data_IF_257575132247
#
_entry.id   IF_257575132247
#
_cell.length_a   1.000
_cell.length_b   1.000
_cell.length_c   1.000
_cell.angle_alpha   90.00
_cell.angle_beta   90.00
_cell.angle_gamma   90.00
#
_symmetry.space_group_name_H-M   'P 1'
#
loop_
_entity.id
_entity.type
_entity.pdbx_description
1 polymer ?
#
# COMPACT_ATOMS: atom_id res chain seq x y z
N UNK A 1 35.23 7.12 20.51
CA UNK A 1 35.27 6.67 22.38
C UNK A 1 34.88 5.28 21.65
N UNK A 2 35.70 4.51 22.53
CA UNK A 2 35.39 2.51 21.99
C UNK A 2 34.41 2.36 22.77
N UNK A 3 33.22 2.14 22.17
CA UNK A 3 31.95 1.50 22.70
C UNK A 3 32.65 0.28 22.64
N UNK A 4 32.66 -0.75 23.58
CA UNK A 4 32.88 -2.23 24.31
C UNK A 4 32.29 -3.35 23.38
N UNK A 5 33.27 -3.37 22.47
CA UNK A 5 32.73 -4.13 21.62
C UNK A 5 32.83 -6.01 22.62
N UNK A 6 31.40 -6.82 22.30
CA UNK A 6 30.85 -7.43 23.33
C UNK A 6 32.36 -8.67 23.53
N UNK A 7 32.72 -9.50 24.37
CA UNK A 7 33.16 -10.54 24.61
C UNK A 7 32.82 -11.43 23.46
N UNK A 8 34.28 -12.07 23.13
CA UNK A 8 33.42 -13.65 22.32
C UNK A 8 33.02 -14.16 23.46
N UNK A 9 31.51 -14.91 22.91
CA UNK A 9 30.42 -15.38 23.47
C UNK A 9 30.45 -16.89 22.72
N UNK A 10 30.26 -18.15 23.27
CA UNK A 10 30.12 -19.35 22.18
C UNK A 10 28.44 -18.85 22.09
N UNK A 11 27.74 -19.44 20.67
CA UNK A 11 26.80 -19.27 19.97
C UNK A 11 25.46 -19.72 21.01
N UNK A 12 26.10 -21.18 21.58
CA UNK A 12 24.62 -21.88 22.19
C UNK A 12 24.53 -21.28 23.59
N UNK A 13 25.69 -20.60 24.37
CA UNK A 13 25.81 -19.57 25.79
C UNK A 13 24.94 -18.70 25.25
N UNK A 14 25.11 -18.04 24.35
CA UNK A 14 24.06 -16.74 23.59
C UNK A 14 22.93 -17.17 23.81
N UNK A 15 22.29 -18.25 22.60
CA UNK A 15 21.04 -18.86 22.80
C UNK A 15 20.68 -18.81 24.12
N UNK A 16 21.09 -19.85 25.09
CA UNK A 16 20.50 -20.22 26.01
C UNK A 16 20.22 -18.68 26.68
N UNK A 17 20.79 -17.73 27.02
CA UNK A 17 20.96 -16.79 28.18
C UNK A 17 20.02 -15.98 27.61
N UNK A 18 19.55 -15.51 26.39
CA UNK A 18 18.41 -15.01 25.67
C UNK A 18 17.38 -16.01 26.08
N UNK A 19 17.12 -16.95 25.56
CA UNK A 19 15.81 -17.91 26.03
C UNK A 19 15.46 -17.83 26.87
N UNK A 20 16.60 -17.97 28.02
CA UNK A 20 16.30 -17.32 29.61
C UNK A 20 15.10 -16.55 29.94
N UNK A 21 15.46 -15.10 29.55
CA UNK A 21 15.17 -13.84 29.48
C UNK A 21 14.19 -13.57 29.10
N UNK A 22 14.15 -13.91 27.90
CA UNK A 22 12.74 -13.66 26.84
C UNK A 22 11.46 -14.36 26.97
N UNK A 23 12.20 -15.69 27.00
CA UNK A 23 11.36 -16.81 26.73
C UNK A 23 10.70 -17.35 25.32
N UNK A 24 12.26 -16.89 24.30
CA UNK A 24 11.51 -17.06 22.94
C UNK A 24 12.28 -18.21 22.57
N UNK A 25 12.05 -19.11 21.45
CA UNK A 25 12.60 -20.10 20.93
C UNK A 25 13.84 -20.35 20.80
N UNK A 26 14.60 -21.06 21.25
CA UNK A 26 15.93 -21.47 21.12
C UNK A 26 16.61 -21.49 19.49
N UNK A 27 15.99 -22.13 18.69
CA UNK A 27 16.22 -22.44 17.31
C UNK A 27 16.20 -20.78 16.80
N UNK A 28 15.44 -20.75 16.87
CA UNK A 28 14.49 -18.96 16.34
C UNK A 28 15.81 -18.35 16.90
N UNK A 29 16.15 -18.04 18.06
CA UNK A 29 17.57 -16.99 18.30
C UNK A 29 18.54 -17.06 17.33
N UNK A 30 18.91 -18.64 16.92
CA UNK A 30 20.14 -19.40 16.72
C UNK A 30 19.90 -19.05 15.28
N UNK A 31 18.94 -18.79 14.47
CA UNK A 31 18.71 -18.41 12.72
C UNK A 31 18.90 -16.88 13.10
N UNK A 32 18.77 -15.91 13.96
CA UNK A 32 18.78 -14.34 14.09
C UNK A 32 20.42 -14.08 13.91
N UNK A 33 20.96 -14.95 15.33
CA UNK A 33 22.49 -15.15 15.64
C UNK A 33 23.25 -15.75 14.47
N UNK A 34 22.96 -16.02 13.29
CA UNK A 34 23.85 -16.84 12.75
C UNK A 34 24.92 -15.52 11.97
N UNK A 35 24.08 -14.63 11.34
CA UNK A 35 24.84 -13.40 10.45
C UNK A 35 26.43 -13.10 11.42
N UNK A 36 25.96 -13.15 13.00
CA UNK A 36 27.24 -12.44 13.98
C UNK A 36 27.66 -13.56 14.37
N UNK A 37 27.66 -14.77 13.70
CA UNK A 37 28.80 -16.29 14.11
C UNK A 37 29.65 -16.39 13.58
N UNK A 38 31.09 -16.44 14.09
CA UNK A 38 32.21 -16.88 13.23
C UNK A 38 32.79 -18.28 13.91
N UNK A 39 33.06 -19.52 13.47
CA UNK A 39 33.48 -20.58 13.97
C UNK A 39 32.68 -20.98 15.31
N UNK A 40 31.30 -20.72 15.61
CA UNK A 40 30.48 -21.08 16.34
C UNK A 40 30.30 -20.32 17.43
N UNK A 41 30.96 -19.14 17.87
CA UNK A 41 31.11 -17.57 18.17
C UNK A 41 30.74 -16.59 17.73
N UNK A 42 29.73 -15.88 18.77
CA UNK A 42 29.26 -14.82 18.41
C UNK A 42 30.75 -13.72 18.42
N UNK A 43 30.79 -12.72 17.48
CA UNK A 43 32.11 -12.04 17.34
C UNK A 43 32.15 -10.37 16.92
N UNK A 44 32.77 -9.80 17.35
CA UNK A 44 32.74 -8.41 16.95
C UNK A 44 32.77 -8.31 15.35
N UNK A 45 33.96 -8.68 15.04
CA UNK A 45 34.39 -8.70 13.60
C UNK A 45 32.78 -8.96 12.54
N UNK A 46 32.22 -10.69 13.08
CA UNK A 46 30.79 -11.08 12.60
C UNK A 46 30.08 -9.49 12.42
N UNK A 47 29.67 -9.32 13.55
CA UNK A 47 28.82 -7.75 13.68
C UNK A 47 29.36 -6.92 12.73
N UNK A 48 30.37 -6.60 12.46
CA UNK A 48 30.72 -5.47 12.40
C UNK A 48 30.69 -5.40 10.74
N UNK A 49 30.70 -7.05 10.06
CA UNK A 49 31.04 -7.16 8.87
C UNK A 49 29.07 -6.98 8.53
N UNK A 50 28.00 -7.78 9.57
CA UNK A 50 26.87 -7.71 8.99
C UNK A 50 26.49 -6.13 9.34
N UNK A 51 26.58 -5.09 10.14
CA UNK A 51 26.22 -3.91 10.26
C UNK A 51 26.87 -3.52 8.81
N UNK A 52 28.59 -3.80 8.14
CA UNK A 52 28.67 -2.83 6.81
C UNK A 52 27.70 -3.27 5.65
N UNK A 53 27.24 -4.75 5.61
CA UNK A 53 26.39 -5.24 4.77
C UNK A 53 24.74 -4.67 4.38
N UNK A 54 24.25 -4.57 6.13
CA UNK A 54 23.51 -3.91 6.00
C UNK A 54 23.47 -2.39 5.68
N UNK A 55 24.56 -1.37 6.07
CA UNK A 55 24.80 -0.32 5.76
C UNK A 55 25.22 0.00 3.92
N UNK A 56 25.36 -0.67 3.10
CA UNK A 56 25.15 -1.49 1.72
C UNK A 56 23.89 -1.31 0.84
N UNK A 57 23.38 -2.00 1.99
CA UNK A 57 22.06 -2.02 1.04
C UNK A 57 21.35 -0.81 1.86
N UNK A 58 21.26 -0.22 3.07
CA UNK A 58 20.28 1.04 3.01
C UNK A 58 21.67 2.25 2.24
N UNK A 59 22.65 2.61 1.93
CA UNK A 59 22.94 3.00 0.41
C UNK A 59 22.29 3.26 -0.46
N UNK A 60 21.99 1.68 -1.10
CA UNK A 60 21.22 1.52 -2.20
C UNK A 60 20.13 1.92 -2.32
N UNK A 61 19.44 1.88 -0.86
CA UNK A 61 18.17 2.56 -0.78
C UNK A 61 17.63 3.73 -0.69
N UNK A 62 18.95 4.30 -0.27
CA UNK A 62 19.31 5.84 -0.21
C UNK A 62 19.27 6.52 -2.03
N UNK A 63 20.19 6.12 -2.61
CA UNK A 63 20.47 5.56 -4.07
C UNK A 63 19.08 5.71 -4.54
N UNK A 64 18.22 4.84 -4.30
CA UNK A 64 16.97 4.44 -5.19
C UNK A 64 15.92 6.04 -4.98
N UNK A 65 15.74 6.07 -3.96
CA UNK A 65 14.89 7.16 -3.56
C UNK A 65 15.34 8.73 -4.01
N UNK A 66 16.89 8.54 -4.43
CA UNK A 66 17.53 9.96 -4.71
C UNK A 66 17.41 10.01 -6.37
N UNK A 67 17.26 8.82 -7.17
CA UNK A 67 17.19 8.44 -8.69
C UNK A 67 15.99 9.39 -8.34
N UNK A 68 14.74 8.55 -8.06
CA UNK A 68 13.33 9.02 -7.68
C UNK A 68 13.00 10.30 -7.75
N UNK A 69 13.86 10.95 -7.11
CA UNK A 69 13.62 12.38 -6.61
C UNK A 69 13.91 13.06 -7.97
N UNK A 70 15.01 12.93 -8.70
CA UNK A 70 15.54 13.35 -9.91
C UNK A 70 14.57 13.22 -11.22
N UNK A 71 13.46 12.12 -11.45
CA UNK A 71 12.75 12.18 -12.03
C UNK A 71 10.76 12.42 -11.51
N UNK A 72 11.23 13.07 -10.26
CA UNK A 72 10.30 13.74 -9.75
C UNK A 72 10.23 15.31 -10.25
N UNK A 73 11.51 15.71 -10.09
CA UNK A 73 11.71 17.06 -10.35
C UNK A 73 11.44 17.15 -11.73
N UNK A 74 12.08 16.40 -12.70
CA UNK A 74 11.59 16.43 -13.99
C UNK A 74 10.44 16.24 -14.59
N UNK A 75 9.46 15.08 -14.07
CA UNK A 75 8.04 15.13 -14.12
C UNK A 75 7.36 16.45 -13.62
N UNK A 76 7.81 17.09 -12.19
CA UNK A 76 7.17 18.05 -11.83
C UNK A 76 7.48 19.54 -13.08
N UNK A 77 8.48 19.86 -13.48
CA UNK A 77 9.31 20.69 -14.48
C UNK A 77 8.24 20.36 -15.62
N UNK A 78 8.09 19.22 -16.17
CA UNK A 78 7.45 19.33 -17.47
C UNK A 78 5.49 19.17 -17.00
N UNK A 79 5.03 18.96 -15.85
CA UNK A 79 3.67 19.38 -15.35
C UNK A 79 3.95 20.92 -15.15
N UNK A 80 4.50 21.96 -14.99
CA UNK A 80 4.75 23.33 -14.84
C UNK A 80 4.53 23.95 -16.40
N UNK A 81 4.51 23.12 -17.48
CA UNK A 81 4.25 23.47 -18.57
C UNK A 81 2.81 22.88 -19.32
N UNK A 82 2.36 22.00 -18.41
CA UNK A 82 0.92 22.32 -18.96
C UNK A 82 -0.28 22.87 -18.15
N UNK A 83 -1.26 22.79 -18.81
CA UNK A 83 -2.40 23.65 -18.39
C UNK A 83 -3.22 23.58 -17.30
N UNK A 84 -3.65 24.51 -16.56
CA UNK A 84 -4.00 24.27 -14.69
C UNK A 84 -4.90 23.08 -14.97
N UNK A 85 -4.72 22.35 -14.26
CA UNK A 85 -6.26 21.24 -14.53
C UNK A 85 -5.98 20.11 -13.26
N UNK A 86 -7.23 19.64 -12.81
CA UNK A 86 -7.51 19.23 -10.93
C UNK A 86 -6.82 17.92 -11.79
N UNK A 87 -6.90 17.08 -12.51
CA UNK A 87 -5.78 15.76 -13.31
C UNK A 87 -4.77 16.06 -12.79
N UNK A 88 -4.14 16.83 -13.58
CA UNK A 88 -2.76 16.99 -13.31
C UNK A 88 -1.94 17.50 -11.83
N UNK A 89 -3.22 18.03 -11.39
CA UNK A 89 -2.67 18.47 -9.74
C UNK A 89 -2.95 17.49 -8.99
N UNK A 90 -3.80 16.89 -8.64
CA UNK A 90 -3.95 15.64 -8.22
C UNK A 90 -2.65 14.39 -8.28
N UNK A 91 -2.90 14.00 -9.52
CA UNK A 91 -1.11 13.33 -9.58
C UNK A 91 -0.28 13.62 -9.33
N UNK A 92 0.27 15.01 -9.63
CA UNK A 92 1.37 15.54 -9.27
C UNK A 92 1.62 15.18 -7.29
N UNK A 93 0.49 15.60 -7.02
CA UNK A 93 0.49 15.84 -5.44
C UNK A 93 0.93 14.56 -4.84
N UNK A 94 -0.15 13.27 -5.60
CA UNK A 94 0.05 11.88 -5.27
C UNK A 94 1.50 11.02 -5.20
N UNK A 95 2.33 11.95 -6.26
CA UNK A 95 3.51 11.52 -6.17
C UNK A 95 4.50 12.26 -5.68
N UNK A 96 4.35 13.25 -5.12
CA UNK A 96 5.23 13.92 -4.23
C UNK A 96 4.63 13.44 -2.71
N UNK A 97 3.61 13.06 -2.26
CA UNK A 97 3.42 12.43 -0.84
C UNK A 97 4.10 10.85 -0.77
N UNK A 98 4.15 10.31 -1.87
CA UNK A 98 4.51 9.45 -2.05
C UNK A 98 6.10 9.31 -1.66
N UNK A 99 6.95 10.01 -2.70
CA UNK A 99 8.23 10.64 -2.38
C UNK A 99 8.50 11.11 -1.15
N UNK A 100 7.77 11.59 -0.40
CA UNK A 100 7.52 12.41 0.63
C UNK A 100 8.39 10.98 1.86
N UNK A 101 6.68 10.14 1.63
CA UNK A 101 6.89 8.67 2.96
C UNK A 101 8.12 8.22 2.15
N UNK A 102 8.73 7.82 1.37
CA UNK A 102 9.93 6.84 0.84
C UNK A 102 11.26 7.41 1.82
N UNK A 103 11.46 8.89 1.56
CA UNK A 103 12.44 9.87 2.33
C UNK A 103 12.47 9.38 3.69
N UNK A 104 10.85 9.57 4.30
CA UNK A 104 10.91 9.59 5.89
C UNK A 104 11.74 7.97 6.16
N UNK A 105 10.96 7.20 5.41
CA UNK A 105 11.54 5.62 5.86
C UNK A 105 12.79 5.52 5.44
N UNK A 106 13.63 5.91 4.34
CA UNK A 106 15.46 5.66 4.55
C UNK A 106 15.72 6.42 5.90
N UNK A 107 15.39 7.62 6.28
CA UNK A 107 15.46 8.08 7.23
C UNK A 107 15.81 7.55 8.60
N UNK A 108 14.41 7.13 9.16
CA UNK A 108 14.45 6.24 10.33
C UNK A 108 14.78 5.23 10.53
N UNK A 109 14.91 4.07 8.70
CA UNK A 109 16.11 3.21 8.59
C UNK A 109 17.68 3.40 9.13
N UNK A 110 18.22 4.55 9.02
CA UNK A 110 19.42 5.12 9.23
C UNK A 110 19.63 5.22 10.49
N UNK A 111 18.44 5.89 11.36
CA UNK A 111 18.58 6.21 12.77
C UNK A 111 18.49 5.08 13.49
N UNK A 112 17.33 3.97 13.31
CA UNK A 112 17.55 1.69 13.15
C UNK A 112 18.99 1.39 13.08
N UNK A 113 19.64 1.56 12.29
CA UNK A 113 20.92 1.37 11.64
C UNK A 113 21.39 1.58 12.76
N UNK A 114 21.37 3.03 13.00
CA UNK A 114 22.65 3.65 14.28
C UNK A 114 21.96 3.16 15.78
N UNK A 115 21.01 2.81 15.94
CA UNK A 115 20.83 2.12 16.99
C UNK A 115 21.34 0.73 16.78
N UNK A 116 21.05 -0.07 16.51
CA UNK A 116 21.16 -1.31 16.04
C UNK A 116 23.03 -1.45 16.60
N UNK A 117 23.84 -0.66 16.33
CA UNK A 117 25.31 -1.17 16.33
C UNK A 117 25.60 -0.54 17.56
N UNK A 118 24.61 0.29 18.36
CA UNK A 118 25.33 0.66 20.12
C UNK A 118 24.81 -0.28 21.26
N UNK A 119 25.10 -0.62 21.73
CA UNK A 119 24.94 -0.46 23.03
C UNK A 119 24.85 -2.23 23.11
N UNK A 120 25.87 -3.17 22.81
CA UNK A 120 25.91 -4.43 22.50
C UNK A 120 26.46 -5.10 23.68
N UNK A 121 26.39 -4.48 24.98
CA UNK A 121 27.03 -5.48 25.91
C UNK A 121 26.47 -6.33 26.54
N UNK A 122 25.01 -6.72 26.47
CA UNK A 122 24.17 -7.83 27.17
C UNK A 122 23.77 -8.42 26.10
N UNK A 123 23.30 -9.83 26.35
CA UNK A 123 23.02 -10.79 25.48
C UNK A 123 21.87 -10.67 24.49
N UNK A 124 20.67 -9.90 25.07
CA UNK A 124 19.70 -9.95 24.68
C UNK A 124 19.47 -8.62 23.70
N UNK A 125 20.43 -7.21 24.07
CA UNK A 125 21.22 -6.62 22.87
C UNK A 125 21.57 -6.58 22.01
N UNK A 126 22.78 -8.40 21.67
CA UNK A 126 23.35 -8.38 20.57
C UNK A 126 22.18 -9.01 19.85
N UNK A 127 21.11 -10.04 20.60
CA UNK A 127 19.76 -10.73 19.58
C UNK A 127 19.58 -9.97 19.13
N UNK A 128 18.34 -8.57 19.70
CA UNK A 128 17.85 -7.17 19.47
C UNK A 128 18.81 -6.76 18.47
N UNK A 129 19.78 -6.67 18.07
CA UNK A 129 20.77 -6.03 17.07
C UNK A 129 20.51 -6.79 16.05
N UNK A 130 20.46 -7.91 15.83
CA UNK A 130 20.37 -9.03 15.21
C UNK A 130 18.70 -9.26 14.09
N UNK A 131 17.78 -9.53 14.76
CA UNK A 131 16.87 -8.96 14.47
C UNK A 131 16.45 -7.80 14.04
N UNK A 132 17.03 -6.34 14.51
CA UNK A 132 16.58 -4.71 14.11
C UNK A 132 17.30 -4.41 12.51
N UNK A 133 19.03 -5.49 12.66
CA UNK A 133 19.16 -5.57 11.33
C UNK A 133 18.75 -6.22 9.77
N UNK A 134 18.41 -7.34 10.59
CA UNK A 134 16.93 -8.10 9.33
C UNK A 134 16.26 -7.40 8.98
N UNK A 135 15.59 -6.87 9.61
CA UNK A 135 14.39 -5.94 9.61
C UNK A 135 14.54 -4.50 8.43
N UNK A 136 16.14 -4.11 9.29
CA UNK A 136 16.11 -2.94 8.10
C UNK A 136 16.39 -3.31 7.01
N UNK A 137 16.99 -4.57 6.72
CA UNK A 137 17.65 -5.23 5.09
C UNK A 137 16.23 -5.52 4.36
N UNK A 138 15.64 -6.11 5.15
CA UNK A 138 14.14 -6.16 4.13
C UNK A 138 13.03 -5.15 3.95
N UNK A 139 13.16 -4.45 4.98
CA UNK A 139 12.71 -2.57 4.79
C UNK A 139 13.61 -1.96 3.45
N UNK A 140 15.14 -1.73 3.67
CA UNK A 140 15.36 -1.30 2.76
C UNK A 140 15.54 -1.63 1.18
N UNK A 141 15.22 -3.10 0.95
CA UNK A 141 14.80 -4.13 -0.19
C UNK A 141 13.34 -3.82 -0.67
N UNK A 142 12.50 -3.67 0.01
CA UNK A 142 11.24 -2.90 -0.66
C UNK A 142 11.41 -1.58 -0.59
N UNK A 143 11.72 -1.01 0.06
CA UNK A 143 12.06 0.78 -0.66
C UNK A 143 12.93 0.86 -1.54
N UNK A 144 14.14 -0.11 -2.33
CA UNK A 144 14.50 0.16 -3.28
C UNK A 144 13.42 -0.53 -4.43
N UNK A 145 12.35 -1.31 -4.18
CA UNK A 145 11.51 -1.99 -5.26
C UNK A 145 10.56 -0.68 -5.44
N UNK A 146 9.70 -0.01 -4.48
CA UNK A 146 8.46 0.83 -4.79
C UNK A 146 9.59 1.72 -4.66
N UNK A 147 10.53 2.53 -4.73
CA UNK A 147 11.17 3.73 -5.18
C UNK A 147 11.44 3.51 -6.68
N UNK A 148 11.63 2.44 -7.51
CA UNK A 148 11.87 2.27 -8.86
C UNK A 148 10.75 2.01 -9.35
N UNK A 149 9.73 1.55 -8.39
CA UNK A 149 8.26 1.40 -9.30
C UNK A 149 7.81 2.90 -9.08
N UNK A 150 7.77 4.13 -8.28
CA UNK A 150 7.64 5.36 -8.71
C UNK A 150 8.31 5.67 -9.60
N UNK A 151 9.49 5.80 -9.70
CA UNK A 151 10.17 6.01 -10.74
C UNK A 151 10.22 5.48 -12.49
N UNK A 152 9.61 4.41 -12.60
CA UNK A 152 8.76 4.59 -14.01
C UNK A 152 7.52 5.06 -13.66
N UNK A 153 6.68 5.01 -12.97
CA UNK A 153 5.62 5.72 -13.03
C UNK A 153 5.51 7.27 -13.42
N UNK A 154 6.63 7.98 -12.90
CA UNK A 154 6.67 9.24 -12.86
C UNK A 154 7.22 9.54 -14.43
N UNK A 155 8.03 8.51 -14.90
CA UNK A 155 8.57 8.70 -16.21
C UNK A 155 7.32 8.40 -16.94
N UNK A 156 6.58 7.21 -16.79
CA UNK A 156 5.14 7.22 -17.99
C UNK A 156 3.84 8.74 -17.82
N UNK A 157 4.01 9.19 -16.61
CA UNK A 157 3.45 10.31 -16.08
C UNK A 157 4.09 11.69 -16.97
N UNK A 158 5.14 11.76 -17.16
CA UNK A 158 6.34 12.45 -18.47
C UNK A 158 5.51 12.42 -19.22
N UNK A 159 5.64 11.39 -19.54
CA UNK A 159 5.40 10.78 -21.32
C UNK A 159 3.56 11.38 -21.62
N UNK A 160 3.01 11.12 -20.29
CA UNK A 160 1.66 11.20 -20.38
C UNK A 160 1.58 12.48 -20.67
N UNK A 161 2.06 13.60 -20.03
CA UNK A 161 1.70 15.25 -20.35
C UNK A 161 2.23 15.44 -21.52
N UNK A 162 3.37 14.94 -21.74
CA UNK A 162 3.28 15.15 -23.34
C UNK A 162 3.20 14.70 -24.42
N UNK A 163 1.90 13.94 -24.07
CA UNK A 163 1.62 13.33 -25.47
C UNK A 163 -0.15 13.17 -25.37
N UNK A 164 -0.73 13.94 -26.03
CA UNK A 164 -2.33 13.73 -26.20
C UNK A 164 -2.39 12.33 -26.57
N UNK A 165 -2.07 11.56 -27.28
CA UNK A 165 -2.54 9.96 -28.10
C UNK A 165 -1.89 9.44 -26.46
N UNK A 166 -0.96 9.48 -25.78
CA UNK A 166 -0.86 8.81 -24.18
C UNK A 166 -2.26 9.13 -23.18
N UNK A 167 -2.16 10.28 -23.00
CA UNK A 167 -3.82 10.94 -22.07
C UNK A 167 -5.16 10.25 -22.92
N UNK A 168 -5.11 10.63 -24.33
CA UNK A 168 -6.45 9.46 -24.39
C UNK A 168 -6.83 8.18 -24.52
N UNK A 169 -5.18 7.31 -24.66
CA UNK A 169 -5.05 5.76 -24.36
C UNK A 169 -5.49 5.68 -23.05
N UNK A 170 -4.35 6.40 -22.06
CA UNK A 170 -4.85 6.10 -20.68
C UNK A 170 -6.23 6.24 -19.97
N UNK A 171 -6.83 7.10 -20.28
CA UNK A 171 -8.44 7.65 -20.48
C UNK A 171 -9.26 6.55 -20.74
N UNK A 172 -8.99 5.54 -22.19
CA UNK A 172 -9.15 4.85 -22.78
C UNK A 172 -9.14 3.18 -21.88
N UNK A 173 -8.13 3.16 -21.88
CA UNK A 173 -7.57 1.98 -21.06
C UNK A 173 -8.14 1.75 -19.76
N UNK A 174 -8.30 2.81 -19.17
CA UNK A 174 -9.21 3.02 -17.93
C UNK A 174 -10.23 2.98 -17.95
N UNK A 175 -11.01 3.52 -18.73
CA UNK A 175 -12.80 3.20 -19.27
C UNK A 175 -12.87 1.86 -19.07
N UNK A 176 -11.88 0.84 -20.65
CA UNK A 176 -12.02 -0.72 -20.58
C UNK A 176 -12.26 -1.12 -19.16
N UNK A 177 -11.23 -0.92 -18.49
CA UNK A 177 -10.77 -1.56 -17.23
C UNK A 177 -12.51 -1.92 -16.24
N UNK A 178 -13.02 -0.33 -15.86
CA UNK A 178 -14.22 0.18 -15.19
C UNK A 178 -15.28 -1.03 -16.36
N UNK A 179 -15.41 -1.29 -17.63
CA UNK A 179 -16.10 -1.90 -18.28
C UNK A 179 -15.94 -3.50 -17.68
N UNK A 180 -15.15 -3.95 -17.86
CA UNK A 180 -14.58 -5.33 -17.23
C UNK A 180 -15.19 -5.93 -15.51
N UNK A 181 -14.94 -4.42 -14.69
CA UNK A 181 -15.42 -4.41 -13.26
C UNK A 181 -16.88 -4.46 -13.39
N UNK A 182 -17.40 -3.62 -13.91
CA UNK A 182 -18.83 -3.81 -14.30
C UNK A 182 -19.48 -4.64 -15.09
N UNK A 183 -18.97 -5.70 -15.46
CA UNK A 183 -19.41 -7.46 -15.95
C UNK A 183 -19.12 -7.82 -15.12
N UNK A 184 -18.18 -7.89 -14.15
CA UNK A 184 -17.64 -8.76 -13.22
C UNK A 184 -18.82 -8.84 -11.56
N UNK A 185 -19.16 -7.02 -11.47
CA UNK A 185 -20.62 -7.26 -10.54
C UNK A 185 -22.13 -7.92 -11.04
N UNK A 186 -22.25 -7.01 -12.26
CA UNK A 186 -23.43 -8.09 -12.97
C UNK A 186 -23.48 -9.21 -12.77
N UNK A 187 -22.10 -10.12 -13.30
CA UNK A 187 -22.42 -11.92 -13.01
C UNK A 187 -22.40 -12.05 -11.74
N UNK A 188 -21.90 -11.29 -10.44
CA UNK A 188 -22.34 -11.34 -9.24
C UNK A 188 -23.81 -11.01 -8.97
N UNK A 189 -24.39 -9.94 -9.21
CA UNK A 189 -25.30 -9.67 -9.07
C UNK A 189 -26.65 -10.42 -9.05
N UNK A 190 -26.50 -11.35 -10.81
CA UNK A 190 -27.12 -11.80 -11.50
C UNK A 190 -26.63 -13.20 -10.62
N UNK A 191 -26.31 -13.86 -10.01
CA UNK A 191 -25.65 -15.31 -9.42
C UNK A 191 -26.58 -14.85 -7.86
N UNK A 192 -26.51 -14.00 -7.29
CA UNK A 192 -27.16 -13.66 -6.36
C UNK A 192 -28.57 -13.42 -6.64
N UNK A 193 -29.55 -12.88 -7.76
CA UNK A 193 -30.72 -13.18 -7.54
C UNK A 193 -31.05 -14.52 -8.10
N UNK A 194 -30.41 -14.87 -8.56
CA UNK A 194 -30.69 -16.60 -8.76
C UNK A 194 -30.74 -17.51 -7.62
N UNK A 195 -30.62 -16.94 -6.44
CA UNK A 195 -30.27 -17.87 -5.26
C UNK A 195 -31.65 -17.77 -4.36
N UNK A 196 -32.11 -19.17 -4.10
CA UNK A 196 -33.22 -18.82 -3.08
C UNK A 196 -32.50 -18.47 -1.21
N UNK A 197 -30.89 -19.01 -1.19
CA UNK A 197 -30.69 -18.10 0.40
C UNK A 197 -28.87 -17.83 -0.53
N UNK A 198 -29.26 -16.01 -0.81
CA UNK A 198 -27.85 -15.59 -1.16
C UNK A 198 -27.24 -14.91 0.28
N UNK A 199 -25.93 -15.63 -0.33
CA UNK A 199 -24.75 -14.98 0.70
C UNK A 199 -24.45 -14.02 1.05
N UNK A 200 -25.41 -13.17 2.54
CA UNK A 200 -24.64 -12.00 2.63
C UNK A 200 -23.06 -11.22 2.66
N UNK A 201 -22.65 -11.94 3.23
CA UNK A 201 -20.90 -11.62 3.00
C UNK A 201 -20.85 -11.06 1.10
N UNK A 202 -21.35 -12.43 0.46
CA UNK A 202 -20.73 -11.88 -1.23
C UNK A 202 -21.72 -10.76 -1.89
N UNK A 203 -23.29 -10.84 -0.87
CA UNK A 203 -24.04 -9.27 -1.63
C UNK A 203 -23.59 -8.05 -1.20
N UNK A 204 -22.97 -8.08 0.56
CA UNK A 204 -22.00 -6.85 0.94
C UNK A 204 -20.74 -6.89 0.07
N UNK A 205 -19.78 -7.62 -0.64
CA UNK A 205 -19.02 -7.45 -1.12
C UNK A 205 -19.39 -6.68 -2.36
N UNK A 206 -20.57 -6.86 -3.17
CA UNK A 206 -21.00 -6.33 -4.42
C UNK A 206 -21.55 -5.09 -4.33
N UNK A 207 -22.10 -4.92 -3.11
CA UNK A 207 -22.69 -3.77 -3.17
C UNK A 207 -21.31 -2.22 -2.77
N UNK A 208 -20.35 -2.99 -1.90
CA UNK A 208 -19.36 -1.94 -1.56
C UNK A 208 -18.59 -1.70 -3.48
N UNK A 209 -18.85 -2.87 -4.25
CA UNK A 209 -17.89 -2.91 -5.22
C UNK A 209 -18.63 -1.87 -6.15
N UNK A 210 -19.70 -2.12 -5.92
CA UNK A 210 -21.10 -0.97 -6.90
C UNK A 210 -20.49 -0.03 -6.56
N UNK A 211 -20.52 0.66 -5.07
CA UNK A 211 -20.47 2.28 -4.36
C UNK A 211 -19.30 2.25 -4.82
N UNK A 212 -18.27 1.65 -4.66
CA UNK A 212 -16.66 2.16 -5.57
C UNK A 212 -16.77 2.20 -7.18
N UNK A 213 -17.26 1.46 -7.84
CA UNK A 213 -17.41 1.87 -8.97
C UNK A 213 -18.52 3.29 -9.49
N UNK A 214 -19.41 3.43 -8.47
CA UNK A 214 -20.43 4.87 -8.96
C UNK A 214 -18.94 6.18 -8.69
N UNK A 215 -18.18 6.04 -7.65
CA UNK A 215 -16.78 7.07 -7.65
C UNK A 215 -15.89 6.80 -9.02
N UNK A 216 -15.79 5.52 -9.39
CA UNK A 216 -14.49 5.38 -10.56
C UNK A 216 -15.35 6.21 -11.82
N UNK A 217 -16.94 5.93 -11.94
CA UNK A 217 -17.79 6.73 -13.35
C UNK A 217 -17.40 8.44 -12.69
N UNK A 218 -17.46 8.80 -11.50
CA UNK A 218 -17.47 10.17 -11.65
C UNK A 218 -15.95 10.55 -11.85
N UNK A 219 -14.88 9.83 -11.43
CA UNK A 219 -13.77 10.07 -11.66
C UNK A 219 -13.51 10.51 -13.34
N UNK A 220 -13.75 9.44 -13.72
CA UNK A 220 -13.78 9.17 -15.17
C UNK A 220 -14.26 10.42 -16.42
N UNK A 221 -15.37 10.89 -15.31
CA UNK A 221 -15.98 12.33 -15.90
C UNK A 221 -15.37 13.21 -15.53
N UNK A 222 -14.88 13.47 -14.69
CA UNK A 222 -14.32 14.65 -13.95
C UNK A 222 -12.72 14.68 -15.15
N UNK A 223 -11.91 13.36 -15.46
CA UNK A 223 -10.97 13.14 -16.03
C UNK A 223 -11.10 13.63 -17.50
N UNK A 224 -12.42 13.04 -18.03
CA UNK A 224 -12.37 13.29 -19.32
C UNK A 224 -13.14 14.43 -19.52
N UNK A 225 -13.31 15.28 -18.85
CA UNK A 225 -13.75 17.12 -18.88
C UNK A 225 -12.60 17.33 -18.95
N UNK A 226 -11.46 17.21 -18.07
CA UNK A 226 -10.11 17.89 -17.88
C UNK A 226 -9.56 17.90 -18.98
N UNK A 227 -9.23 16.60 -19.78
CA UNK A 227 -8.68 16.16 -20.71
C UNK A 227 -9.43 16.54 -22.41
N UNK A 228 -10.22 16.70 -22.37
CA UNK A 228 -11.06 17.47 -23.22
C UNK A 228 -10.78 19.12 -23.33
N UNK A 229 -11.17 19.58 -22.43
CA UNK A 229 -10.48 20.68 -22.44
C UNK A 229 -9.36 21.34 -22.72
N UNK A 230 -8.06 20.17 -22.31
CA UNK A 230 -6.92 20.47 -22.79
C UNK A 230 -6.80 19.94 -24.50
N UNK A 231 -7.38 19.08 -24.76
CA UNK A 231 -7.46 18.91 -26.44
C UNK A 231 -7.90 19.85 -27.02
N UNK A 232 -9.06 20.69 -26.48
CA UNK A 232 -10.10 21.99 -27.39
C UNK A 232 -8.42 23.01 -27.29
N UNK A 233 -7.64 23.02 -26.53
CA UNK A 233 -6.86 24.17 -26.08
C UNK A 233 -5.64 23.71 -26.72
N UNK A 234 -5.10 22.50 -27.25
CA UNK A 234 -4.06 22.30 -28.36
C UNK A 234 -4.97 22.09 -29.97
N UNK A 235 -6.00 22.05 -29.85
CA UNK A 235 -6.38 22.10 -31.31
C UNK A 235 -6.39 20.23 -31.36
N UNK A 236 -6.26 20.02 -30.98
CA UNK A 236 -6.26 18.06 -31.08
C UNK A 236 -7.42 17.52 -31.42
N UNK A 237 -7.91 16.16 -31.94
CA UNK A 237 -9.31 15.66 -31.65
C UNK A 237 -9.36 14.70 -30.55
N UNK A 238 -10.27 14.93 -29.55
CA UNK A 238 -11.34 14.25 -28.32
C UNK A 238 -11.31 12.58 -28.83
N UNK A 239 -11.70 11.54 -28.36
CA UNK A 239 -12.08 10.63 -28.66
C UNK A 239 -13.75 10.62 -28.64
N UNK A 240 -14.66 10.36 -29.66
CA UNK A 240 -15.55 10.88 -29.74
C UNK A 240 -16.82 9.94 -28.77
N UNK A 241 -16.32 8.66 -28.43
CA UNK A 241 -17.24 7.56 -27.47
C UNK A 241 -17.19 7.62 -26.37
N UNK A 242 -16.21 8.51 -26.06
CA UNK A 242 -15.99 8.46 -24.43
C UNK A 242 -17.41 8.91 -23.00
N UNK A 243 -17.86 10.00 -24.00
CA UNK A 243 -18.97 10.15 -23.40
C UNK A 243 -20.12 9.09 -23.20
N UNK A 244 -20.46 8.69 -24.23
CA UNK A 244 -21.38 7.30 -24.56
C UNK A 244 -21.03 6.12 -23.78
N UNK A 245 -19.53 6.03 -23.78
CA UNK A 245 -19.26 4.79 -22.81
C UNK A 245 -19.44 5.26 -21.23
N UNK A 246 -19.16 6.19 -20.42
CA UNK A 246 -19.38 6.73 -19.52
C UNK A 246 -20.84 6.97 -18.80
N UNK A 247 -21.79 7.24 -19.96
CA UNK A 247 -22.91 6.97 -20.05
C UNK A 247 -23.67 5.77 -19.60
N UNK A 248 -23.29 4.87 -20.10
CA UNK A 248 -23.75 3.28 -20.18
C UNK A 248 -22.47 2.38 -19.05
N UNK A 249 -22.01 3.22 -18.62
CA UNK A 249 -21.48 2.71 -17.24
C UNK A 249 -22.21 2.98 -15.96
N UNK A 250 -22.43 4.57 -16.05
CA UNK A 250 -23.10 4.65 -14.86
C UNK A 250 -24.39 3.99 -14.80
N UNK A 251 -25.36 4.07 -16.35
CA UNK A 251 -26.52 3.18 -15.96
C UNK A 251 -26.43 1.95 -15.43
N UNK A 252 -25.03 1.16 -16.11
CA UNK A 252 -24.79 -0.60 -15.66
C UNK A 252 -24.99 -0.28 -14.01
N UNK A 253 -23.82 0.53 -14.04
CA UNK A 253 -23.92 0.73 -11.93
C UNK A 253 -24.94 0.97 -11.17
N UNK A 254 -25.80 2.01 -11.85
CA UNK A 254 -27.19 2.54 -11.17
C UNK A 254 -28.00 1.24 -11.42
N UNK A 255 -28.45 0.17 -12.25
CA UNK A 255 -29.03 -0.96 -12.42
C UNK A 255 -28.33 -1.69 -11.57
N UNK A 256 -26.93 -1.75 -10.97
CA UNK A 256 -26.83 -2.45 -9.65
C UNK A 256 -26.62 -2.68 -8.02
N UNK A 257 -26.74 -0.81 -8.61
CA UNK A 257 -27.18 -0.30 -7.06
C UNK A 257 -28.52 -1.00 -6.32
N UNK A 258 -29.58 -0.63 -7.46
CA UNK A 258 -30.41 -0.76 -7.52
C UNK A 258 -31.04 -2.60 -7.08
N UNK A 259 -30.26 -3.61 -8.19
CA UNK A 259 -30.57 -4.79 -7.86
C UNK A 259 -30.16 -5.01 -6.58
N UNK A 260 -29.03 -4.50 -5.80
CA UNK A 260 -28.77 -5.02 -4.93
C UNK A 260 -29.72 -4.19 -3.44
N UNK A 261 -30.00 -3.13 -4.00
CA UNK A 261 -31.02 -3.11 -2.89
C UNK A 261 -32.43 -3.82 -2.62
N UNK A 262 -33.06 -4.29 -3.86
CA UNK A 262 -34.04 -4.97 -3.33
C UNK A 262 -34.23 -6.02 -2.91
N UNK A 263 -32.89 -6.91 -2.62
CA UNK A 263 -32.73 -8.35 -1.90
C UNK A 263 -33.22 -8.40 -0.29
N UNK A 264 -33.06 -9.64 0.01
CA UNK A 264 -33.93 -9.95 1.86
C UNK A 264 -33.02 -8.84 3.14
N UNK A 265 -33.80 -8.26 3.99
CA UNK A 265 -32.64 -8.26 4.79
C UNK A 265 -31.50 -9.02 5.72
N UNK A 266 -30.42 -8.16 5.79
CA UNK A 266 -29.21 -8.70 6.55
C UNK A 266 -28.80 -8.11 7.59
N UNK A 267 -27.83 -8.75 8.22
CA UNK A 267 -26.97 -8.17 9.31
C UNK A 267 -27.40 -6.20 9.81
N UNK A 268 -27.18 -6.31 10.64
CA UNK A 268 -27.11 -4.65 11.10
C UNK A 268 -25.94 -4.20 11.13
N UNK A 269 -25.19 -4.76 11.07
CA UNK A 269 -23.48 -4.95 10.92
C UNK A 269 -23.09 -4.07 9.67
N UNK A 270 -23.53 -4.86 8.50
CA UNK A 270 -23.24 -4.58 7.32
C UNK A 270 -23.68 -3.12 6.69
N UNK A 271 -24.63 -2.59 7.35
CA UNK A 271 -25.67 -1.50 6.98
C UNK A 271 -24.84 -0.57 7.56
N UNK A 272 -23.97 -0.49 8.82
CA UNK A 272 -23.26 0.50 9.27
C UNK A 272 -22.01 0.49 9.00
N UNK A 273 -21.66 -0.36 8.37
CA UNK A 273 -20.45 -0.45 7.56
C UNK A 273 -20.48 0.33 6.47
N UNK A 274 -21.52 0.06 5.23
CA UNK A 274 -21.95 0.66 4.38
C UNK A 274 -22.26 2.17 4.13
N UNK A 275 -22.90 2.17 5.54
CA UNK A 275 -23.23 3.96 6.08
C UNK A 275 -22.04 4.23 6.31
N UNK A 276 -20.81 3.99 6.70
CA UNK A 276 -19.67 4.59 7.63
C UNK A 276 -18.52 4.48 6.03
N UNK A 277 -18.93 3.93 5.09
CA UNK A 277 -18.37 3.52 4.03
C UNK A 277 -18.70 5.01 3.18
N UNK A 278 -20.48 4.97 2.76
CA UNK A 278 -20.36 5.86 1.71
C UNK A 278 -20.08 7.30 2.25
N UNK A 279 -20.74 7.84 3.87
CA UNK A 279 -19.67 8.97 4.56
C UNK A 279 -18.58 9.37 4.07
N UNK A 280 -17.59 8.36 3.94
CA UNK A 280 -16.14 8.68 3.27
C UNK A 280 -16.29 9.10 1.98
N UNK A 281 -16.67 8.11 1.06
CA UNK A 281 -16.52 7.82 -0.11
C UNK A 281 -17.53 9.16 -0.90
N UNK A 282 -18.84 10.14 -0.16
CA UNK A 282 -19.39 11.10 -0.02
C UNK A 282 -18.46 12.20 -0.06
N UNK A 283 -17.48 12.12 0.89
CA UNK A 283 -16.52 13.21 1.05
C UNK A 283 -14.89 13.53 0.06
N UNK A 284 -15.10 12.69 -1.03
CA UNK A 284 -14.00 12.52 -1.99
C UNK A 284 -14.46 12.86 -3.02
N UNK A 285 -13.84 14.24 -4.01
CA UNK A 285 -14.27 14.83 -4.42
C UNK A 285 -13.42 14.55 -5.98
N UNK A 286 -14.01 13.67 -7.14
CA UNK A 286 -13.28 14.36 -7.93
C UNK A 286 -12.18 15.07 -8.49
N UNK A 287 -11.31 15.37 -9.05
CA UNK A 287 -10.46 13.67 -9.62
C UNK A 287 -9.89 13.24 -8.16
N UNK A 288 -9.87 11.96 -7.79
CA UNK A 288 -9.70 11.01 -7.00
C UNK A 288 -8.53 10.97 -6.49
N UNK A 289 -7.73 10.89 -5.34
CA UNK A 289 -6.91 10.60 -4.41
C UNK A 289 -7.10 9.14 -4.26
N UNK A 290 -6.90 8.14 -4.78
CA UNK A 290 -7.28 7.02 -5.04
C UNK A 290 -6.64 5.78 -3.85
N UNK A 291 -5.20 6.42 -3.19
CA UNK A 291 -4.69 5.58 -1.99
C UNK A 291 -5.66 6.07 -0.75
N UNK A 292 -6.15 7.47 -0.42
CA UNK A 292 -7.41 7.20 0.61
C UNK A 292 -8.94 6.19 0.74
N UNK A 293 -9.34 5.68 -0.95
CA UNK A 293 -10.30 4.83 -0.85
C UNK A 293 -9.86 3.64 -0.76
N UNK A 294 -8.63 3.16 -1.24
CA UNK A 294 -8.14 2.04 -0.51
C UNK A 294 -7.62 1.50 0.50
N UNK A 295 -7.66 2.35 1.30
CA UNK A 295 -7.59 2.13 2.71
C UNK A 295 -8.74 2.74 3.18
N UNK A 296 -10.17 3.09 3.30
CA UNK A 296 -11.53 3.45 3.60
C UNK A 296 -12.31 2.05 2.93
N UNK A 297 -11.79 1.38 2.30
CA UNK A 297 -12.14 0.39 1.36
C UNK A 297 -11.92 -1.04 2.02
N UNK A 298 -10.52 -1.23 1.91
CA UNK A 298 -9.77 -2.12 3.31
C UNK A 298 -10.32 -1.89 4.47
N UNK A 299 -10.81 -0.80 5.36
CA UNK A 299 -10.81 -0.73 6.56
C UNK A 299 -12.65 -1.43 6.22
N UNK A 300 -13.64 -1.32 5.66
CA UNK A 300 -14.67 -2.04 5.52
C UNK A 300 -14.94 -2.96 5.35
N UNK A 301 -13.85 -4.02 4.49
CA UNK A 301 -13.39 -5.65 4.17
C UNK A 301 -13.07 -6.47 5.50
N UNK A 302 -11.98 -5.15 6.58
CA UNK A 302 -11.36 -5.76 7.59
C UNK A 302 -12.16 -6.10 8.77
N UNK A 303 -12.92 -5.47 8.99
CA UNK A 303 -14.03 -5.57 9.75
C UNK A 303 -14.80 -6.82 10.04
N UNK A 304 -14.47 -7.58 8.20
CA UNK A 304 -15.54 -8.90 8.49
C UNK A 304 -14.41 -10.31 9.13
N UNK A 305 -13.42 -9.75 9.81
CA UNK A 305 -12.52 -10.63 10.10
C UNK A 305 -12.10 -10.44 11.21
N UNK A 306 -12.08 -9.93 12.01
CA UNK A 306 -11.87 -9.32 13.19
C UNK A 306 -12.96 -10.01 14.41
N UNK A 307 -13.94 -9.57 14.25
CA UNK A 307 -15.31 -10.69 14.76
C UNK A 307 -15.32 -11.93 14.73
N UNK A 308 -14.78 -12.70 13.81
CA UNK A 308 -14.84 -14.14 14.24
C UNK A 308 -13.72 -14.75 15.29
N UNK A 309 -13.22 -14.32 15.71
CA UNK A 309 -12.41 -14.69 17.33
C UNK A 309 -13.21 -14.52 18.33
N UNK A 310 -13.72 -15.86 18.88
CA UNK A 310 -14.20 -16.08 20.29
C UNK A 310 -13.49 -15.46 21.18
N UNK A 311 -13.63 -14.48 21.94
CA UNK A 311 -12.97 -13.96 22.59
C UNK A 311 -12.63 -15.02 24.11
N UNK A 312 -11.40 -15.24 24.25
CA UNK A 312 -11.00 -16.36 25.04
C UNK A 312 -11.43 -16.20 26.66
N UNK A 313 -12.99 -16.99 26.76
CA UNK A 313 -13.39 -16.63 28.20
C UNK A 313 -12.24 -16.42 29.46
N UNK A 314 -11.98 -15.61 29.97
CA UNK A 314 -10.67 -15.88 31.07
C UNK A 314 -11.04 -17.02 32.02
N UNK A 315 -10.37 -18.05 32.05
CA UNK A 315 -10.92 -19.30 32.81
C UNK A 315 -10.35 -18.35 34.30
N UNK A 316 -11.53 -18.60 35.29
CA UNK A 316 -11.25 -18.11 36.54
C UNK A 316 -10.65 -19.68 37.17
N UNK A 317 -9.55 -19.14 38.26
CA UNK A 317 -8.95 -20.18 39.02
C UNK A 317 -10.06 -20.56 40.50
N UNK A 318 -10.91 -21.29 40.10
CA UNK A 318 -11.59 -22.18 41.31
C UNK A 318 -11.07 -22.87 41.93
N UNK A 319 -10.85 -22.19 43.40
CA UNK A 319 -9.79 -23.78 44.24
C UNK A 319 -11.31 -24.87 44.31
N UNK A 320 -10.21 -25.94 44.62
CA UNK A 320 -9.94 -26.57 45.53
C UNK A 320 -9.52 -27.76 45.71
#
# INVERSE_FOLDING_TARGET
MSESAPAETPLDELVESVADRTGEEPESIRTWLEPFTDDGRVTSAAIESSVTDVSQILATAETRVDLATRTHDEATAAADDAPDLEVVTVRRRAFGDRLDDLRAEVEALGDDLGAARSGLAEPVAVYRAAVALHEITTEAQDIVRVAHDLETELEAFEAWLRSANRRHGALVDEIDAAEESVAAVAETVASLRESDDPDPERRFEATLQTRVLELVVADLRAEAADLRAWADRDGVSFPGDVDARLDDLEAAVADHADALADGPDWDDRFDERLDTLDAELDAVEPPVAWARVDETVAAARSALSDDGAPADEPVSPGRK
#
